data_IF_160168012347
#
_entry.id   IF_160168012347
#
_cell.length_a   1.000
_cell.length_b   1.000
_cell.length_c   1.000
_cell.angle_alpha   90.00
_cell.angle_beta   90.00
_cell.angle_gamma   90.00
#
_symmetry.space_group_name_H-M   'P 1'
#
loop_
_entity.id
_entity.type
_entity.pdbx_description
1 polymer ?
#
# COMPACT_ATOMS: atom_id res chain seq x y z
N UNK A 1 -26.01 30.63 -6.91
CA UNK A 1 -24.73 30.97 -7.76
C UNK A 1 -24.28 29.34 -8.89
N UNK A 2 -23.03 28.94 -9.23
CA UNK A 2 -23.19 28.26 -10.25
C UNK A 2 -22.90 26.99 -9.66
N UNK A 3 -24.11 26.56 -10.21
CA UNK A 3 -24.26 24.71 -9.56
C UNK A 3 -23.60 23.55 -10.63
N UNK A 4 -22.56 23.23 -9.98
CA UNK A 4 -22.13 21.88 -11.00
C UNK A 4 -23.03 20.42 -10.33
N UNK A 5 -23.16 19.65 -11.27
CA UNK A 5 -24.11 18.32 -10.76
C UNK A 5 -23.11 17.46 -12.15
N UNK A 6 -23.06 16.33 -11.61
CA UNK A 6 -22.71 14.94 -12.14
C UNK A 6 -23.50 13.72 -11.73
N UNK A 7 -23.59 12.72 -13.20
CA UNK A 7 -24.29 11.71 -13.00
C UNK A 7 -23.35 10.72 -13.73
N UNK A 8 -23.08 9.91 -13.15
CA UNK A 8 -22.49 8.66 -13.67
C UNK A 8 -23.45 7.24 -13.90
N UNK A 9 -23.01 6.62 -14.84
CA UNK A 9 -23.64 5.43 -15.20
C UNK A 9 -22.17 4.77 -15.14
N UNK A 10 -21.87 3.54 -14.15
CA UNK A 10 -20.75 2.97 -14.41
C UNK A 10 -21.20 1.75 -14.75
N UNK A 11 -22.67 1.25 -15.51
CA UNK A 11 -22.96 -0.17 -15.57
C UNK A 11 -23.38 -0.51 -17.25
N UNK A 12 -22.88 -1.41 -17.66
CA UNK A 12 -23.10 -1.45 -19.23
C UNK A 12 -24.81 -1.48 -19.68
N UNK A 13 -25.65 -0.92 -19.24
CA UNK A 13 -26.88 -1.13 -18.90
C UNK A 13 -27.66 0.33 -19.49
N UNK A 14 -28.29 0.66 -20.12
CA UNK A 14 -28.96 2.11 -20.36
C UNK A 14 -30.00 2.30 -19.30
N UNK A 15 -29.85 3.74 -18.27
CA UNK A 15 -30.57 4.08 -17.31
C UNK A 15 -31.32 5.22 -18.00
N UNK A 16 -32.32 5.39 -17.55
CA UNK A 16 -33.27 7.04 -18.26
C UNK A 16 -32.95 7.78 -16.88
N UNK A 17 -32.51 9.00 -16.72
CA UNK A 17 -32.24 9.67 -15.92
C UNK A 17 -33.33 11.27 -16.36
N UNK A 18 -34.22 11.33 -15.36
CA UNK A 18 -35.13 12.67 -15.78
C UNK A 18 -34.31 13.86 -14.10
N UNK A 19 -33.68 15.12 -14.25
CA UNK A 19 -33.64 16.26 -13.83
C UNK A 19 -34.69 16.87 -13.82
N UNK A 20 -35.50 17.27 -12.99
CA UNK A 20 -36.54 17.98 -12.87
C UNK A 20 -35.96 19.36 -11.93
N UNK A 21 -36.29 21.19 -12.51
CA UNK A 21 -36.30 21.67 -11.72
C UNK A 21 -37.33 22.69 -11.53
N UNK A 22 -37.02 22.26 -10.43
CA UNK A 22 -38.98 23.44 -9.96
C UNK A 22 -37.93 25.08 -9.25
N UNK A 23 -38.99 25.76 -8.88
CA UNK A 23 -38.41 27.10 -8.27
C UNK A 23 -39.13 26.24 -6.93
N UNK A 24 -38.44 26.73 -5.75
CA UNK A 24 -38.16 26.50 -4.74
C UNK A 24 -39.04 27.62 -3.97
N UNK A 25 -40.55 26.67 -4.16
CA UNK A 25 -41.55 28.07 -3.56
C UNK A 25 -41.54 27.44 -1.61
N UNK A 26 -41.23 28.52 -1.09
CA UNK A 26 -40.72 28.49 0.36
C UNK A 26 -39.40 28.58 1.31
N UNK A 27 -39.13 29.58 0.41
CA UNK A 27 -37.29 30.11 1.09
C UNK A 27 -37.83 30.36 2.64
N UNK A 28 -37.45 29.00 3.48
CA UNK A 28 -37.37 28.63 4.91
C UNK A 28 -36.29 29.37 5.18
N UNK A 29 -36.02 30.51 6.00
CA UNK A 29 -35.20 30.53 7.08
C UNK A 29 -34.71 29.26 8.28
N UNK A 30 -35.59 28.48 8.50
CA UNK A 30 -35.10 27.22 9.32
C UNK A 30 -35.23 25.96 8.16
N UNK A 31 -34.03 25.36 8.83
CA UNK A 31 -33.74 24.09 8.10
C UNK A 31 -34.50 23.04 8.70
N UNK A 32 -34.44 21.39 8.39
CA UNK A 32 -35.01 20.78 8.69
C UNK A 32 -33.98 20.07 9.73
N UNK A 33 -34.41 19.90 10.93
CA UNK A 33 -33.48 18.98 12.05
C UNK A 33 -32.40 20.34 12.53
N UNK A 34 -32.25 21.24 12.17
CA UNK A 34 -31.39 22.57 11.59
C UNK A 34 -29.74 21.78 11.44
N UNK A 35 -30.26 20.69 10.23
CA UNK A 35 -29.24 20.34 9.44
C UNK A 35 -28.45 18.79 10.67
N UNK A 36 -29.29 18.13 11.22
CA UNK A 36 -28.84 17.64 12.77
C UNK A 36 -27.64 17.37 12.92
N UNK A 37 -27.39 19.00 13.04
CA UNK A 37 -25.94 19.53 13.80
C UNK A 37 -24.55 19.02 13.00
N UNK A 38 -24.63 18.51 12.07
CA UNK A 38 -23.67 18.10 10.52
C UNK A 38 -24.04 18.60 9.12
N UNK A 39 -24.09 20.11 9.42
CA UNK A 39 -24.51 21.12 8.20
C UNK A 39 -24.20 22.62 8.65
N UNK A 40 -24.46 23.30 7.39
CA UNK A 40 -25.21 24.79 7.92
C UNK A 40 -25.70 24.80 6.76
N UNK A 41 -26.74 25.35 7.71
CA UNK A 41 -28.10 26.12 6.92
C UNK A 41 -28.23 27.01 5.94
N UNK A 42 -28.14 27.35 4.96
CA UNK A 42 -28.76 28.12 3.77
C UNK A 42 -30.11 28.03 3.13
N UNK A 43 -30.87 29.13 3.48
CA UNK A 43 -32.33 29.04 3.08
C UNK A 43 -33.03 27.91 2.91
N UNK A 44 -33.06 27.21 4.04
CA UNK A 44 -34.14 25.86 4.03
C UNK A 44 -33.75 25.10 3.96
N UNK A 45 -32.36 25.04 3.03
CA UNK A 45 -31.53 24.04 2.88
C UNK A 45 -30.64 23.72 3.62
N UNK A 46 -29.74 22.26 4.15
CA UNK A 46 -28.51 22.07 4.48
C UNK A 46 -27.85 22.02 3.53
N UNK A 47 -26.61 22.73 3.47
CA UNK A 47 -25.38 22.59 3.58
C UNK A 47 -24.78 21.52 4.16
N UNK A 48 -23.97 20.17 3.75
CA UNK A 48 -23.80 18.71 4.85
C UNK A 48 -22.00 18.88 4.60
N UNK A 49 -21.90 18.88 6.17
CA UNK A 49 -20.72 18.60 6.04
C UNK A 49 -20.03 17.09 5.46
N UNK A 50 -18.60 17.24 5.21
CA UNK A 50 -17.90 15.75 4.39
C UNK A 50 -18.20 14.62 5.15
N UNK A 51 -18.63 13.60 4.76
CA UNK A 51 -19.45 12.16 5.16
C UNK A 51 -20.60 12.20 5.60
N UNK A 52 -21.74 13.40 5.49
CA UNK A 52 -22.75 13.39 5.56
C UNK A 52 -23.87 13.97 4.36
N UNK A 53 -24.97 13.33 4.83
CA UNK A 53 -25.52 13.32 3.22
C UNK A 53 -27.35 13.25 3.80
N UNK A 54 -28.14 13.45 3.10
CA UNK A 54 -29.63 13.72 3.22
C UNK A 54 -29.96 15.11 2.97
N UNK A 55 -31.41 15.13 3.27
CA UNK A 55 -32.08 16.89 3.49
C UNK A 55 -31.95 17.51 4.93
N UNK A 56 -31.62 16.93 5.46
CA UNK A 56 -30.97 17.02 7.66
C UNK A 56 -29.42 16.84 7.68
N UNK A 57 -28.46 16.17 6.50
CA UNK A 57 -27.38 15.71 7.15
C UNK A 57 -27.61 14.54 8.23
N UNK A 58 -28.74 14.05 8.35
CA UNK A 58 -28.46 12.81 9.72
C UNK A 58 -28.28 11.65 8.91
N UNK A 59 -28.01 10.88 7.64
CA UNK A 59 -27.25 9.88 7.01
C UNK A 59 -25.74 9.87 7.21
N UNK A 60 -24.79 9.54 7.41
CA UNK A 60 -23.76 9.43 7.43
C UNK A 60 -23.14 8.13 6.08
N UNK A 61 -22.22 9.10 5.16
CA UNK A 61 -21.69 8.32 3.95
C UNK A 61 -20.69 7.25 4.70
N UNK A 62 -20.45 6.23 4.81
CA UNK A 62 -19.62 5.74 4.64
C UNK A 62 -19.02 4.69 3.41
N UNK A 63 -17.79 4.84 2.73
CA UNK A 63 -16.87 5.62 3.30
C UNK A 63 -16.54 7.21 2.37
N UNK A 64 -15.91 8.14 3.46
CA UNK A 64 -15.54 9.47 2.49
C UNK A 64 -14.80 8.90 1.17
N UNK A 65 -14.82 9.63 0.07
CA UNK A 65 -14.71 8.82 -1.27
C UNK A 65 -12.75 9.79 -0.70
N UNK A 66 -11.92 9.15 -1.56
CA UNK A 66 -10.06 9.39 -0.64
C UNK A 66 -10.31 9.65 0.63
N UNK A 67 -11.02 9.11 1.55
CA UNK A 67 -10.32 9.39 3.20
C UNK A 67 -10.48 10.86 3.49
N UNK A 68 -11.12 11.79 2.28
CA UNK A 68 -11.32 13.25 2.70
C UNK A 68 -9.46 13.70 2.99
N UNK A 69 -8.78 12.92 1.99
CA UNK A 69 -7.18 13.34 1.56
C UNK A 69 -7.26 13.74 0.39
N UNK A 70 -8.13 13.66 -0.41
CA UNK A 70 -7.82 13.78 -2.15
C UNK A 70 -9.04 13.68 -2.76
N UNK A 71 -8.80 14.09 -4.09
CA UNK A 71 -10.22 14.54 -4.91
C UNK A 71 -10.84 12.96 -5.66
N UNK A 72 -11.76 12.70 -5.64
CA UNK A 72 -11.94 11.62 -7.28
C UNK A 72 -11.77 12.23 -8.07
N UNK A 73 -11.30 11.78 -9.07
CA UNK A 73 -11.53 11.92 -10.77
C UNK A 73 -10.95 11.02 -11.52
N UNK A 74 -11.67 10.47 -12.57
CA UNK A 74 -11.19 10.05 -13.78
C UNK A 74 -11.24 8.13 -13.24
N UNK A 75 -11.88 7.71 -11.85
CA UNK A 75 -11.45 6.62 -11.58
C UNK A 75 -10.66 6.43 -10.45
N UNK A 76 -9.93 7.00 -10.17
CA UNK A 76 -8.97 7.62 -9.10
C UNK A 76 -8.89 8.56 -8.27
N UNK A 77 -8.27 8.38 -7.22
CA UNK A 77 -8.43 9.14 -6.11
C UNK A 77 -6.92 10.14 -6.43
N UNK A 78 -6.68 11.47 -6.50
CA UNK A 78 -5.77 12.07 -6.75
C UNK A 78 -5.33 12.80 -4.71
N UNK A 79 -4.40 12.18 -4.58
CA UNK A 79 -4.71 12.50 -3.24
C UNK A 79 -3.66 14.11 -3.20
N UNK A 80 -4.10 14.29 -1.79
CA UNK A 80 -3.26 15.60 -1.28
C UNK A 80 -2.06 15.83 -0.93
N UNK A 81 -1.03 17.17 -0.97
CA UNK A 81 0.20 16.73 -0.34
C UNK A 81 0.43 15.70 0.93
N UNK A 82 1.29 14.90 1.27
CA UNK A 82 1.55 13.95 2.51
C UNK A 82 0.65 13.11 2.58
N UNK A 83 -0.11 12.74 1.45
CA UNK A 83 -0.88 11.42 1.52
C UNK A 83 -1.02 10.56 0.59
N UNK A 84 -1.03 9.40 0.75
CA UNK A 84 -1.06 8.30 -1.17
C UNK A 84 -1.95 7.00 -0.75
N UNK A 85 -2.10 6.05 -1.63
CA UNK A 85 -2.56 5.31 -1.26
C UNK A 85 -3.78 5.30 -2.19
N UNK A 86 -4.64 4.18 -2.73
CA UNK A 86 -5.82 3.89 -3.52
C UNK A 86 -6.76 5.05 -2.98
N UNK A 87 -7.13 5.36 -1.85
CA UNK A 87 -7.71 5.79 -1.48
C UNK A 87 -7.27 7.18 -0.46
N UNK A 88 -6.23 7.33 -0.56
CA UNK A 88 -5.42 8.34 0.42
C UNK A 88 -5.43 8.23 1.94
N UNK A 89 -5.37 6.85 2.33
CA UNK A 89 -5.45 6.69 3.17
C UNK A 89 -4.22 6.29 3.99
N UNK A 90 -3.06 6.25 3.35
CA UNK A 90 -1.52 6.33 3.39
C UNK A 90 -1.06 7.45 3.80
N UNK A 91 -0.34 7.72 5.00
CA UNK A 91 0.85 8.70 4.98
C UNK A 91 1.88 8.77 4.33
N UNK A 92 2.00 9.55 3.52
CA UNK A 92 3.24 9.22 2.25
C UNK A 92 4.42 8.51 3.13
N UNK A 93 4.84 9.14 4.33
CA UNK A 93 6.24 8.57 5.14
C UNK A 93 6.15 6.88 5.58
N UNK A 94 4.26 6.83 6.14
CA UNK A 94 4.44 5.35 6.01
C UNK A 94 4.13 4.45 4.84
N UNK A 95 4.48 3.19 5.30
CA UNK A 95 4.65 2.09 3.74
C UNK A 95 3.18 1.31 4.10
N UNK A 96 2.37 1.06 2.51
CA UNK A 96 1.29 0.17 2.38
C UNK A 96 1.39 -1.26 3.10
N UNK A 97 2.73 -1.39 3.56
CA UNK A 97 2.56 -2.85 4.23
C UNK A 97 3.63 -2.35 5.71
N UNK A 98 2.79 -1.72 6.18
CA UNK A 98 3.80 -1.76 7.76
C UNK A 98 4.76 -2.17 8.00
N UNK A 99 4.72 -3.44 8.16
CA UNK A 99 6.21 -4.52 8.42
C UNK A 99 7.00 -5.05 7.22
N UNK A 100 6.56 -4.56 6.21
CA UNK A 100 7.22 -4.81 5.07
C UNK A 100 6.86 -6.50 4.83
N UNK A 101 6.20 -6.87 4.90
CA UNK A 101 5.73 -8.19 5.01
C UNK A 101 7.03 -8.92 5.86
N UNK A 102 7.27 -8.71 7.24
CA UNK A 102 8.18 -9.12 7.83
C UNK A 102 9.80 -9.33 7.54
N UNK A 103 10.05 -8.84 6.52
CA UNK A 103 11.25 -8.87 5.67
C UNK A 103 11.98 -7.52 5.63
N UNK A 104 11.44 -6.54 5.90
CA UNK A 104 12.73 -5.41 6.18
C UNK A 104 11.75 -4.30 7.03
N UNK A 105 11.91 -2.92 7.22
CA UNK A 105 11.76 -2.17 7.96
C UNK A 105 10.95 -0.91 7.28
N UNK A 106 10.10 -0.11 7.17
CA UNK A 106 9.77 0.71 6.60
C UNK A 106 10.30 2.06 7.09
N UNK A 107 11.57 3.02 5.99
CA UNK A 107 12.02 3.73 6.60
C UNK A 107 11.45 5.15 4.99
N UNK A 108 10.76 6.22 5.61
CA UNK A 108 10.55 7.36 4.96
C UNK A 108 9.40 6.80 3.80
N UNK A 109 8.21 6.01 4.35
CA UNK A 109 7.24 5.69 2.76
C UNK A 109 7.64 4.13 2.46
N UNK A 110 8.88 3.41 2.33
CA UNK A 110 9.34 3.01 1.32
C UNK A 110 10.12 1.85 2.22
N UNK A 111 9.88 0.53 1.94
CA UNK A 111 10.63 -0.91 2.58
C UNK A 111 11.63 -1.05 2.23
N UNK A 112 13.26 -0.69 3.65
CA UNK A 112 14.40 -1.36 2.78
C UNK A 112 14.25 -2.85 3.45
N UNK A 113 14.30 -3.89 2.18
CA UNK A 113 14.29 -4.83 2.74
C UNK A 113 15.48 -5.33 3.09
N UNK A 114 15.64 -6.46 4.00
CA UNK A 114 16.08 -7.54 4.88
C UNK A 114 17.05 -8.59 3.27
N UNK A 115 18.50 -9.33 3.54
CA UNK A 115 19.16 -9.83 2.73
C UNK A 115 18.05 -11.26 2.01
N UNK A 116 18.21 -11.38 1.18
CA UNK A 116 17.42 -12.45 0.22
C UNK A 116 15.70 -11.99 -0.18
N UNK A 117 15.21 -10.93 0.25
CA UNK A 117 14.35 -10.08 -0.18
C UNK A 117 14.18 -8.82 -0.75
N UNK A 118 13.13 -8.93 -1.72
CA UNK A 118 13.32 -7.30 -2.71
C UNK A 118 11.59 -7.30 -3.23
N UNK A 119 11.16 -6.35 -3.85
CA UNK A 119 9.70 -5.82 -4.03
C UNK A 119 9.78 -4.72 -3.31
N UNK A 120 8.66 -3.98 -3.42
CA UNK A 120 7.94 -2.53 -3.13
C UNK A 120 7.88 -3.00 -1.10
N UNK A 121 7.25 -4.30 -0.99
CA UNK A 121 6.50 -4.50 0.36
C UNK A 121 7.75 -5.89 0.87
N UNK A 122 8.78 -6.06 0.26
CA UNK A 122 9.67 -7.29 0.66
C UNK A 122 9.17 -8.42 0.90
N UNK A 123 8.28 -8.63 -0.20
CA UNK A 123 7.72 -10.11 -0.76
C UNK A 123 8.12 -10.92 -1.21
N UNK A 124 8.84 -10.18 -2.62
CA UNK A 124 9.70 -11.53 -3.30
C UNK A 124 10.74 -12.06 -2.70
N UNK A 125 11.27 -13.33 -3.19
CA UNK A 125 12.34 -13.51 -3.17
C UNK A 125 13.71 -13.13 -3.64
N UNK A 126 14.42 -12.81 -3.69
CA UNK A 126 15.66 -11.94 -4.39
C UNK A 126 16.17 -13.12 -5.13
N UNK A 127 16.85 -14.28 -4.42
CA UNK A 127 17.46 -15.10 -4.60
C UNK A 127 17.30 -16.43 -4.92
N UNK A 128 17.78 -17.49 -6.14
CA UNK A 128 16.87 -18.89 -6.52
C UNK A 128 16.49 -19.45 -5.19
N UNK A 129 17.56 -19.41 -4.22
CA UNK A 129 17.81 -20.00 -2.68
C UNK A 129 17.94 -18.82 -1.53
N UNK A 130 17.21 -18.66 -1.11
CA UNK A 130 17.21 -17.39 -0.07
C UNK A 130 18.49 -17.75 1.05
N UNK A 131 18.41 -19.33 1.57
CA UNK A 131 19.36 -19.80 2.00
C UNK A 131 20.59 -20.49 1.38
N UNK A 132 20.87 -19.92 0.44
CA UNK A 132 22.14 -20.10 -0.27
C UNK A 132 22.58 -21.85 0.08
N UNK A 133 21.85 -22.80 0.20
CA UNK A 133 21.94 -24.24 0.85
C UNK A 133 22.18 -24.07 2.44
N UNK A 134 22.00 -23.01 2.71
CA UNK A 134 23.01 -23.02 4.21
C UNK A 134 24.45 -22.89 4.46
N UNK A 135 25.35 -22.55 3.03
CA UNK A 135 26.34 -22.69 3.00
C UNK A 135 26.73 -21.57 2.34
N UNK A 136 26.10 -20.36 2.34
CA UNK A 136 26.42 -19.08 1.66
C UNK A 136 25.34 -17.75 2.34
N UNK A 137 25.28 -16.54 1.74
CA UNK A 137 24.31 -15.26 2.18
C UNK A 137 23.95 -14.89 0.88
N UNK A 138 22.95 -14.92 0.26
CA UNK A 138 22.05 -14.16 -0.65
C UNK A 138 21.95 -12.58 -0.59
N UNK A 139 22.96 -11.81 -1.40
CA UNK A 139 22.74 -10.63 -1.33
C UNK A 139 22.68 -10.24 -2.92
N UNK A 140 22.01 -9.07 -3.47
CA UNK A 140 21.78 -8.63 -4.33
C UNK A 140 21.46 -9.63 -5.81
N UNK A 141 20.74 -10.43 -5.43
CA UNK A 141 20.33 -11.64 -5.88
C UNK A 141 21.72 -13.07 -5.96
N UNK A 142 22.68 -12.78 -5.29
CA UNK A 142 23.45 -13.76 -5.90
C UNK A 142 24.11 -14.34 -4.39
N UNK A 143 23.69 -15.82 -4.75
CA UNK A 143 24.80 -16.09 -3.59
C UNK A 143 26.25 -15.56 -3.34
N UNK A 144 26.53 -15.65 -1.88
CA UNK A 144 28.36 -14.98 -1.61
C UNK A 144 28.49 -16.79 -0.71
N UNK A 145 29.20 -17.75 -1.10
CA UNK A 145 29.26 -18.95 -0.67
C UNK A 145 30.44 -19.02 0.07
N UNK A 146 30.21 -19.85 1.39
CA UNK A 146 31.03 -20.01 2.46
C UNK A 146 32.19 -20.68 1.99
N UNK A 147 34.00 -20.53 2.66
CA UNK A 147 34.57 -21.54 1.53
C UNK A 147 34.41 -22.68 1.59
N UNK A 148 34.84 -23.11 0.38
CA UNK A 148 34.70 -24.65 0.21
C UNK A 148 33.72 -24.95 -0.72
N UNK A 149 33.03 -23.77 -0.55
CA UNK A 149 31.29 -23.91 -1.60
C UNK A 149 31.09 -22.95 -3.00
N UNK A 150 30.52 -23.45 -3.68
CA UNK A 150 30.67 -22.76 -4.51
C UNK A 150 29.11 -23.05 -5.62
N UNK A 151 29.10 -22.25 -7.08
CA UNK A 151 27.80 -22.56 -7.86
C UNK A 151 26.89 -21.68 -7.46
N UNK A 152 25.55 -21.02 -8.18
CA UNK A 152 25.01 -20.55 -8.37
C UNK A 152 24.10 -20.05 -6.84
N UNK A 153 23.67 -21.60 -6.30
CA UNK A 153 23.25 -21.40 -4.73
C UNK A 153 24.22 -21.75 -3.86
N UNK A 154 25.59 -22.01 -3.89
CA UNK A 154 26.61 -22.47 -2.97
C UNK A 154 26.52 -24.53 -3.04
N UNK A 155 25.28 -24.87 -3.35
CA UNK A 155 25.26 -26.27 -3.47
C UNK A 155 26.49 -27.86 -3.82
N UNK A 156 27.26 -26.71 -4.50
CA UNK A 156 29.13 -27.64 -5.04
C UNK A 156 29.55 -27.30 -3.74
N UNK A 157 30.54 -28.54 -4.36
CA UNK A 157 31.90 -27.95 -3.21
C UNK A 157 33.09 -27.48 -4.23
N UNK A 158 33.67 -26.64 -3.39
CA UNK A 158 35.09 -26.30 -4.43
C UNK A 158 36.24 -27.19 -4.32
N UNK A 159 36.01 -28.16 -5.02
CA UNK A 159 37.06 -28.84 -4.87
C UNK A 159 38.41 -28.54 -5.53
N UNK A 160 38.79 -27.28 -5.44
CA UNK A 160 40.26 -26.78 -5.87
C UNK A 160 40.46 -25.80 -4.13
N UNK A 161 39.98 -25.50 -3.44
CA UNK A 161 39.65 -24.77 -2.45
C UNK A 161 39.71 -26.36 -1.62
N UNK A 162 38.85 -26.89 -1.82
CA UNK A 162 39.22 -28.57 -0.52
C UNK A 162 40.22 -28.90 -0.75
N UNK A 163 41.23 -28.60 -1.79
CA UNK A 163 42.76 -29.69 -1.50
C UNK A 163 43.87 -28.63 -1.18
N UNK A 164 43.49 -26.91 -0.61
CA UNK A 164 44.32 -25.89 -0.45
C UNK A 164 44.03 -26.04 1.41
N UNK A 165 42.57 -26.64 1.58
CA UNK A 165 42.20 -26.34 3.33
C UNK A 165 43.26 -27.36 4.11
N UNK A 166 44.04 -26.87 5.22
CA UNK A 166 45.09 -27.56 5.63
C UNK A 166 44.50 -28.90 6.26
N UNK A 167 45.13 -30.10 5.81
CA UNK A 167 44.63 -31.14 6.64
C UNK A 167 45.02 -30.96 8.09
N UNK A 168 44.71 -31.73 8.76
CA UNK A 168 45.17 -31.90 10.38
C UNK A 168 46.04 -31.96 10.73
N UNK A 169 47.24 -32.14 9.75
CA UNK A 169 48.88 -33.11 10.30
C UNK A 169 48.53 -33.89 10.41
N UNK A 170 47.52 -34.82 9.83
CA UNK A 170 47.29 -36.64 9.75
C UNK A 170 46.44 -36.73 11.03
N UNK A 171 45.92 -35.61 12.06
CA UNK A 171 45.19 -35.68 13.24
C UNK A 171 43.63 -35.55 12.74
N UNK A 172 42.99 -35.48 11.41
CA UNK A 172 41.62 -35.34 11.65
C UNK A 172 41.38 -34.52 9.84
N UNK A 173 40.46 -35.14 9.71
CA UNK A 173 39.93 -33.87 8.40
C UNK A 173 39.19 -32.74 8.68
N UNK A 174 39.31 -31.65 8.07
CA UNK A 174 38.69 -31.03 8.06
C UNK A 174 37.30 -30.59 7.46
N UNK A 175 36.43 -30.58 8.12
CA UNK A 175 34.85 -30.70 7.47
C UNK A 175 33.81 -29.81 7.49
N UNK A 176 33.70 -29.27 6.28
CA UNK A 176 33.08 -28.13 5.27
C UNK A 176 31.38 -27.81 5.97
N UNK A 177 30.94 -29.10 6.49
CA UNK A 177 29.81 -28.75 7.76
C UNK A 177 30.00 -28.24 9.00
N UNK A 178 30.65 -28.58 9.70
CA UNK A 178 30.89 -28.25 11.22
C UNK A 178 32.06 -26.96 11.55
N UNK A 179 32.65 -26.58 9.95
CA UNK A 179 33.62 -24.90 9.85
C UNK A 179 34.88 -25.00 10.92
#
# INVERSE_FOLDING_TARGET
>A
GRWFMSVYNDDLQVHEVILTIEEAEGISTACPNDCSGHGSCYLGKCDCIDGYEGIDCSKSVCPVLCSNHGKYGGGLCHCEEGWKGAECDIPLHDCQVADCSGHGRCVMGACVCQPAWKGGACNIEDCLDPSCNSHGSCVLGRCYCKAGWQGVNCSQVDQKVYQCLPGCSEHGTYDLETG
#
